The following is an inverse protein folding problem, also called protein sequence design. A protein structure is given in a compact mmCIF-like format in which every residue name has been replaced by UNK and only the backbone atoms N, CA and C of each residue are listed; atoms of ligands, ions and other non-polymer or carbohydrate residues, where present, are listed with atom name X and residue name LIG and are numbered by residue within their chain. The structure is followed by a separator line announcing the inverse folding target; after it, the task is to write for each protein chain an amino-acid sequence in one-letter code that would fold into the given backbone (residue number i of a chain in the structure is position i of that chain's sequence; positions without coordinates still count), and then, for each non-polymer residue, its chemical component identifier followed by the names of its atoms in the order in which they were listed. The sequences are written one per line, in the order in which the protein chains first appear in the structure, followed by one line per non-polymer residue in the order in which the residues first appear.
data_IF_453909925658
#
_entry.id   IF_453909925658
#
_cell.length_a   1.000
_cell.length_b   1.000
_cell.length_c   1.000
_cell.angle_alpha   90.00
_cell.angle_beta   90.00
_cell.angle_gamma   90.00
#
_symmetry.space_group_name_H-M   'P 1'
#
loop_
_entity.id
_entity.type
_entity.pdbx_description
1 polymer ?
#
# COMPACT_ATOMS: atom_id res chain seq x y z
N UNK A 1 -13.65 -19.46 -12.28
CA UNK A 1 -13.55 -18.16 -11.61
C UNK A 1 -12.85 -16.84 -12.26
N UNK A 2 -13.54 -15.79 -12.88
CA UNK A 2 -13.18 -14.66 -13.78
C UNK A 2 -12.77 -13.95 -12.21
N UNK A 3 -11.19 -13.81 -12.37
CA UNK A 3 -10.79 -12.59 -11.69
C UNK A 3 -11.69 -11.43 -11.91
N UNK A 4 -12.60 -10.46 -11.01
CA UNK A 4 -13.05 -9.27 -11.49
C UNK A 4 -11.80 -8.78 -11.83
N UNK A 5 -11.76 -7.85 -13.23
CA UNK A 5 -11.41 -6.63 -13.25
C UNK A 5 -11.47 -5.39 -12.72
N UNK A 6 -10.41 -5.92 -11.75
CA UNK A 6 -9.48 -4.69 -10.95
C UNK A 6 -8.68 -4.09 -11.83
N UNK A 7 -8.68 -3.05 -11.85
CA UNK A 7 -8.04 -2.15 -12.05
C UNK A 7 -7.45 -0.89 -11.39
N UNK A 8 -6.23 -1.30 -10.35
CA UNK A 8 -5.63 -0.88 -9.78
C UNK A 8 -4.42 0.07 -10.50
N UNK A 9 -4.20 1.40 -10.15
CA UNK A 9 -3.18 2.00 -10.52
C UNK A 9 -2.28 3.23 -9.65
N UNK A 10 -1.27 3.63 -9.55
CA UNK A 10 -0.94 4.81 -8.61
C UNK A 10 -1.42 5.84 -8.81
N UNK A 11 -1.62 6.81 -8.02
CA UNK A 11 -2.75 8.11 -8.03
C UNK A 11 -2.02 8.98 -9.03
N UNK A 12 -0.32 8.98 -8.85
CA UNK A 12 0.26 9.93 -9.45
C UNK A 12 0.57 9.34 -11.06
N UNK A 13 0.10 8.02 -11.39
CA UNK A 13 0.40 8.09 -12.73
C UNK A 13 -1.17 8.27 -13.40
N UNK A 14 -2.19 8.76 -13.10
CA UNK A 14 -3.61 8.85 -13.24
C UNK A 14 -3.95 10.70 -13.55
N UNK A 15 -4.71 10.84 -14.08
CA UNK A 15 -5.65 12.67 -14.03
C UNK A 15 -6.72 12.44 -13.01
N UNK A 16 -7.05 11.22 -12.16
CA UNK A 16 -8.06 11.08 -11.03
C UNK A 16 -8.18 12.02 -9.90
N UNK A 17 -7.01 12.98 -9.30
CA UNK A 17 -6.59 13.60 -8.26
C UNK A 17 -7.46 14.02 -8.05
N UNK A 18 -8.18 14.84 -8.81
CA UNK A 18 -9.54 16.18 -8.36
C UNK A 18 -10.63 15.06 -8.68
N UNK A 19 -10.79 14.16 -8.92
CA UNK A 19 -11.98 13.21 -9.46
C UNK A 19 -12.67 11.86 -8.47
N UNK A 20 -11.39 12.21 -7.21
CA UNK A 20 -11.37 11.37 -5.80
C UNK A 20 -13.00 12.27 -4.89
N UNK A 21 -12.80 11.25 -4.61
CA UNK A 21 -14.46 10.94 -3.61
C UNK A 21 -13.86 11.97 -2.48
N UNK A 22 -15.34 13.38 -2.26
CA UNK A 22 -14.51 14.33 -1.39
C UNK A 22 -13.72 13.93 -0.47
N UNK A 23 -14.14 13.12 0.23
CA UNK A 23 -14.27 12.98 1.97
C UNK A 23 -12.66 12.03 1.97
N UNK A 24 -11.99 11.73 0.83
CA UNK A 24 -10.37 10.88 0.19
C UNK A 24 -9.78 11.44 1.10
N UNK A 25 -8.39 11.75 2.02
CA UNK A 25 -7.90 12.88 2.20
C UNK A 25 -6.79 12.13 1.51
N UNK A 26 -5.70 12.89 0.90
CA UNK A 26 -4.47 12.95 0.46
C UNK A 26 -3.32 12.32 1.63
N UNK A 27 -2.89 11.45 2.04
CA UNK A 27 -2.38 10.71 2.73
C UNK A 27 -0.47 11.10 2.23
N UNK A 28 -0.12 11.22 1.10
CA UNK A 28 0.83 11.28 0.65
C UNK A 28 1.85 12.43 1.05
N UNK A 29 3.12 11.57 1.87
CA UNK A 29 4.53 13.07 2.26
C UNK A 29 4.05 12.53 4.37
N UNK A 30 2.80 11.83 4.47
CA UNK A 30 2.47 11.29 5.98
C UNK A 30 3.44 10.17 6.19
N UNK A 31 3.92 10.25 7.70
CA UNK A 31 4.94 9.45 8.35
C UNK A 31 3.95 8.11 9.01
N UNK A 32 4.53 7.10 8.78
CA UNK A 32 3.42 6.08 8.76
C UNK A 32 4.29 5.10 10.20
N UNK A 33 3.58 4.97 11.09
CA UNK A 33 3.88 4.51 12.13
C UNK A 33 3.25 2.80 12.87
N UNK A 34 3.51 2.22 13.46
CA UNK A 34 2.77 1.04 14.24
C UNK A 34 2.11 1.41 15.18
N UNK A 35 1.17 0.17 15.97
CA UNK A 35 0.83 0.72 16.82
C UNK A 35 1.40 0.93 18.39
N UNK A 36 2.68 1.10 18.59
CA UNK A 36 3.65 1.34 19.14
C UNK A 36 4.02 2.68 19.06
N UNK A 37 4.33 3.45 17.90
CA UNK A 37 4.32 4.50 17.54
C UNK A 37 5.94 4.63 16.62
N UNK A 38 6.84 3.32 16.62
CA UNK A 38 7.70 3.18 15.57
C UNK A 38 7.65 3.29 13.98
N UNK A 39 8.65 4.31 13.65
CA UNK A 39 8.19 4.28 12.15
C UNK A 39 8.42 3.69 11.70
N UNK A 40 7.65 3.56 10.38
CA UNK A 40 7.66 2.25 9.50
C UNK A 40 7.98 2.71 8.28
N UNK A 41 8.02 4.42 7.53
CA UNK A 41 8.23 4.39 6.63
C UNK A 41 7.58 6.32 6.18
N UNK A 42 7.12 6.29 5.09
CA UNK A 42 6.67 7.66 4.25
C UNK A 42 5.49 7.07 3.24
N UNK A 43 4.63 7.60 3.53
CA UNK A 43 3.23 7.79 1.89
C UNK A 43 3.75 8.62 1.24
N UNK A 44 4.22 7.61 0.11
CA UNK A 44 4.76 8.29 -1.52
C UNK A 44 3.86 8.21 -2.54
N UNK A 45 2.42 7.08 -2.36
CA UNK A 45 1.48 7.27 -3.05
C UNK A 45 -0.01 6.31 -2.94
N UNK A 46 -1.07 6.87 -3.38
CA UNK A 46 -2.36 6.32 -3.20
C UNK A 46 -2.32 5.22 -4.16
N UNK A 47 -2.94 4.05 -3.99
CA UNK A 47 -3.22 3.41 -4.88
C UNK A 47 -4.66 2.80 -5.34
N UNK A 48 -5.39 3.34 -5.97
CA UNK A 48 -6.69 3.26 -6.21
C UNK A 48 -7.20 2.48 -7.36
N UNK A 49 -8.56 2.01 -6.89
CA UNK A 49 -9.21 1.71 -7.95
C UNK A 49 -9.94 2.85 -8.80
N UNK A 50 -9.78 2.54 -9.86
CA UNK A 50 -9.58 3.13 -11.16
C UNK A 50 -11.26 3.40 -11.40
N UNK A 51 -12.03 2.56 -11.33
CA UNK A 51 -13.49 2.11 -11.50
C UNK A 51 -14.32 3.13 -10.42
N UNK A 52 -13.68 2.55 -9.37
CA UNK A 52 -14.70 3.10 -8.14
C UNK A 52 -13.89 4.78 -7.30
N UNK A 53 -13.30 4.88 -8.28
CA UNK A 53 -12.18 6.23 -7.79
C UNK A 53 -11.52 6.14 -6.20
N UNK A 54 -11.64 5.11 -5.75
CA UNK A 54 -11.47 5.33 -4.27
C UNK A 54 -10.02 4.69 -4.16
N UNK A 55 -9.29 5.48 -3.00
CA UNK A 55 -7.84 4.56 -2.61
C UNK A 55 -8.11 2.95 -1.90
N UNK A 56 -7.30 1.98 -2.31
CA UNK A 56 -7.27 0.87 -1.74
C UNK A 56 -6.31 0.68 -1.04
N UNK A 57 -5.52 0.99 -1.20
CA UNK A 57 -3.72 1.45 -0.65
C UNK A 57 -3.25 2.08 -0.56
N UNK A 58 -2.65 2.18 0.43
CA UNK A 58 -1.13 3.36 0.05
C UNK A 58 0.54 2.69 -0.06
N UNK A 59 1.41 3.21 -1.16
CA UNK A 59 2.09 2.78 -0.97
C UNK A 59 3.02 3.70 0.14
N UNK A 60 3.73 2.82 0.87
CA UNK A 60 4.93 2.87 1.91
C UNK A 60 6.27 3.19 1.32
N UNK A 61 7.34 4.04 1.33
CA UNK A 61 8.96 3.71 1.30
C UNK A 61 9.52 3.97 2.89
N UNK A 62 9.69 2.59 3.05
CA UNK A 62 10.94 2.29 3.98
C UNK A 62 12.13 3.10 4.12
N UNK A 63 13.16 3.96 4.58
CA UNK A 63 14.05 4.21 4.02
C UNK A 63 15.07 3.89 5.72
N UNK A 64 16.35 3.68 5.77
CA UNK A 64 16.94 3.28 6.37
C UNK A 64 17.45 4.49 7.74
N UNK A 65 18.12 4.90 8.62
CA UNK A 65 18.41 5.49 9.71
C UNK A 65 19.45 6.92 8.45
N UNK A 66 19.76 6.66 7.30
CA UNK A 66 20.36 7.96 6.71
C UNK A 66 19.48 8.73 5.46
N UNK A 67 18.36 7.81 5.32
CA UNK A 67 17.46 8.35 4.29
C UNK A 67 17.55 8.02 3.30
N UNK A 68 17.97 6.89 2.79
CA UNK A 68 18.46 5.69 1.69
C UNK A 68 17.03 5.19 1.86
N UNK A 69 16.05 5.63 0.90
CA UNK A 69 14.59 4.31 -0.03
C UNK A 69 15.43 2.80 0.53
N UNK A 70 15.14 1.93 1.20
CA UNK A 70 15.43 0.45 0.90
C UNK A 70 14.13 -0.80 -0.01
N UNK A 71 12.98 -0.31 0.13
CA UNK A 71 11.51 -0.58 -0.24
C UNK A 71 10.65 0.44 -0.26
N UNK A 72 9.59 -0.40 -0.76
CA UNK A 72 8.03 -0.07 -1.15
C UNK A 72 7.17 -1.25 -0.77
N UNK A 73 6.33 -0.65 0.20
CA UNK A 73 5.47 -1.72 0.61
C UNK A 73 4.09 -0.93 0.70
N UNK A 74 2.91 -1.55 0.60
CA UNK A 74 1.43 -1.52 0.18
C UNK A 74 1.27 -2.05 1.43
N UNK A 75 0.05 -1.02 1.46
CA UNK A 75 -0.77 -1.17 2.70
C UNK A 75 -2.13 -1.14 2.04
N UNK A 76 -3.03 -1.90 2.97
CA UNK A 76 -4.35 -1.52 2.23
C UNK A 76 -5.02 -0.69 3.76
N UNK A 77 -5.71 0.26 3.04
CA UNK A 77 -6.54 1.37 3.83
C UNK A 77 -7.40 1.09 4.85
N UNK A 78 -7.88 -0.23 4.71
CA UNK A 78 -8.56 -0.59 5.42
C UNK A 78 -7.35 -1.12 7.14
N UNK A 79 -5.78 -1.16 7.05
CA UNK A 79 -5.29 -1.35 8.00
C UNK A 79 -4.79 -0.06 9.20
N UNK A 80 -5.30 1.19 7.95
CA UNK A 80 -5.26 2.50 8.93
C UNK A 80 -6.14 2.27 9.75
N UNK A 81 -5.76 2.43 11.32
CA UNK A 81 -6.32 2.74 12.81
C UNK A 81 -6.69 4.46 12.93
N UNK A 82 -5.72 5.15 12.72
CA UNK A 82 -5.75 6.40 12.40
C UNK A 82 -5.19 7.41 12.00
N UNK A 83 -5.50 8.60 11.42
CA UNK A 83 -4.79 9.81 10.61
C UNK A 83 -5.01 10.66 11.46
N UNK A 84 -3.72 11.18 12.13
CA UNK A 84 -3.35 12.59 13.47
C UNK A 84 -2.14 12.93 13.28
N UNK A 85 -1.89 13.92 11.97
CA UNK A 85 -0.27 14.40 11.88
C UNK A 85 0.48 13.08 10.87
N UNK A 86 0.38 11.87 11.33
CA UNK A 86 0.95 10.96 11.09
C UNK A 86 -0.55 9.52 10.69
N UNK A 87 -0.08 8.90 9.88
CA UNK A 87 -0.72 7.20 10.08
C UNK A 87 -0.42 6.45 10.75
N UNK A 88 -1.43 5.47 11.41
CA UNK A 88 -0.78 5.04 12.53
C UNK A 88 -1.59 3.26 11.73
N UNK A 89 -1.22 2.37 11.47
CA UNK A 89 -1.77 1.45 10.53
C UNK A 89 -1.65 0.15 12.16
N UNK A 90 -2.40 -1.05 11.97
CA UNK A 90 -2.66 -2.22 12.56
C UNK A 90 -1.62 -3.05 12.37
N UNK A 91 -0.58 -2.87 12.55
CA UNK A 91 0.63 -4.18 12.42
C UNK A 91 1.14 -4.49 13.41
N UNK A 92 0.47 -6.11 13.96
CA UNK A 92 1.46 -7.19 14.76
C UNK A 92 3.02 -7.27 14.73
N UNK A 93 3.72 -6.81 15.03
CA UNK A 93 5.25 -6.85 14.79
C UNK A 93 5.46 -8.33 15.90
N UNK A 94 6.44 -9.21 14.60
CA UNK A 94 7.44 -9.37 15.18
C UNK A 94 7.75 -10.71 13.43
N UNK A 95 7.08 -10.97 13.05
CA UNK A 95 6.83 -12.07 11.94
C UNK A 95 7.35 -10.90 10.86
N UNK A 96 6.60 -10.12 10.69
CA UNK A 96 6.77 -8.99 9.72
C UNK A 96 8.24 -8.17 9.73
N UNK A 97 8.98 -7.72 11.01
CA UNK A 97 10.15 -7.63 10.77
C UNK A 97 11.07 -8.37 10.60
N UNK A 98 10.84 -9.45 10.86
CA UNK A 98 11.68 -10.81 9.69
C UNK A 98 11.42 -10.98 8.33
N UNK A 99 10.08 -10.60 7.90
CA UNK A 99 9.81 -10.36 6.45
C UNK A 99 10.59 -9.33 5.66
N UNK A 100 10.43 -8.27 6.99
CA UNK A 100 10.86 -7.24 5.88
C UNK A 100 12.53 -6.85 6.06
N UNK A 101 12.84 -7.53 7.22
CA UNK A 101 14.75 -7.93 6.95
C UNK A 101 14.95 -8.60 5.56
N UNK A 102 14.45 -10.15 5.84
CA UNK A 102 14.86 -10.94 4.94
C UNK A 102 14.82 -10.07 3.31
N UNK A 103 14.07 -9.34 3.04
CA UNK A 103 13.69 -8.55 1.80
C UNK A 103 14.59 -7.04 1.24
N UNK A 104 15.28 -6.45 2.80
CA UNK A 104 16.26 -5.81 2.54
C UNK A 104 17.20 -6.31 2.40
N UNK A 105 17.53 -7.37 2.75
CA UNK A 105 19.11 -7.94 2.80
C UNK A 105 19.85 -8.13 0.87
N UNK A 106 18.56 -8.19 0.52
CA UNK A 106 18.92 -8.88 -1.10
C UNK A 106 18.72 -7.86 -1.67
N UNK A 107 18.60 -6.80 -1.78
CA UNK A 107 18.16 -5.47 -2.91
C UNK A 107 19.20 -4.82 -2.96
N UNK A 108 19.39 -4.26 -4.49
CA UNK A 108 20.73 -3.05 -4.62
C UNK A 108 19.87 -2.22 -4.22
N UNK A 109 20.85 -0.81 -4.01
CA UNK A 109 20.73 0.62 -3.59
C UNK A 109 19.52 0.89 -5.19
N UNK A 110 18.72 1.69 -5.13
CA UNK A 110 17.62 2.32 -6.24
C UNK A 110 16.08 1.88 -5.97
N UNK A 111 15.48 2.75 -6.14
CA UNK A 111 13.67 2.30 -6.34
C UNK A 111 13.85 1.20 -6.97
N UNK A 112 13.39 0.02 -6.21
CA UNK A 112 12.73 -1.27 -6.79
C UNK A 112 11.36 -0.76 -7.86
N UNK A 113 11.45 -0.70 -9.45
CA UNK A 113 10.25 -0.54 -9.73
C UNK A 113 9.43 -1.97 -9.62
N UNK A 114 8.85 -1.54 -8.67
CA UNK A 114 8.03 -3.00 -8.18
C UNK A 114 6.94 -3.58 -9.67
N UNK A 115 6.38 -4.65 -9.90
CA UNK A 115 5.60 -5.15 -10.91
C UNK A 115 4.80 -4.13 -11.45
N UNK A 116 4.97 -3.41 -12.81
CA UNK A 116 3.90 -2.55 -13.05
C UNK A 116 2.59 -2.52 -13.04
N UNK A 117 1.49 -1.60 -12.98
CA UNK A 117 0.57 -1.85 -12.60
C UNK A 117 -0.27 -2.37 -14.01
N UNK A 118 -1.43 -3.48 -13.81
CA UNK A 118 -1.99 -4.01 -14.33
C UNK A 118 -1.56 -5.35 -14.89
N UNK A 119 -0.03 -5.04 -14.72
CA UNK A 119 0.37 -6.44 -14.71
C UNK A 119 0.12 -7.88 -13.67
N UNK A 120 0.01 -8.82 -14.06
CA UNK A 120 0.15 -10.00 -13.57
C UNK A 120 0.52 -10.27 -12.19
N UNK A 121 1.84 -9.80 -12.06
CA UNK A 121 2.81 -9.62 -10.86
C UNK A 121 2.15 -8.34 -10.39
N UNK A 122 1.46 -7.59 -10.26
CA UNK A 122 0.82 -6.51 -9.66
C UNK A 122 0.05 -6.94 -8.85
N UNK A 123 -0.95 -7.50 -9.70
CA UNK A 123 -1.96 -8.52 -8.65
C UNK A 123 -2.24 -9.17 -7.74
N UNK A 124 -0.19 -10.39 -7.71
CA UNK A 124 -0.23 -11.10 -6.75
C UNK A 124 0.59 -9.99 -5.84
N UNK A 125 0.99 -9.08 -6.15
CA UNK A 125 1.66 -7.88 -5.38
C UNK A 125 0.24 -7.17 -4.09
N UNK A 126 -0.17 -6.84 -4.96
CA UNK A 126 -1.58 -6.73 -4.15
C UNK A 126 -2.65 -7.74 -3.05
N UNK A 127 -2.23 -8.78 -3.74
CA UNK A 127 -2.67 -9.67 -2.94
C UNK A 127 -2.11 -9.99 -1.67
N UNK A 128 -0.68 -10.11 -1.98
CA UNK A 128 0.57 -10.72 -0.63
C UNK A 128 0.08 -9.67 0.07
N UNK A 129 -0.03 -8.32 -0.54
CA UNK A 129 -0.20 -7.44 0.83
C UNK A 129 -1.47 -7.35 1.54
N UNK A 130 -3.36 -7.61 1.09
CA UNK A 130 -3.73 -8.43 2.06
C UNK A 130 -3.34 -9.26 2.87
N UNK A 131 -3.30 -10.34 2.56
CA UNK A 131 -2.76 -11.15 3.48
C UNK A 131 -1.90 -10.65 4.16
N UNK A 132 -0.59 -10.00 4.37
CA UNK A 132 0.05 -9.58 4.98
C UNK A 132 -0.40 -9.08 6.63
N UNK A 133 -1.37 -8.56 6.04
CA UNK A 133 -2.13 -7.67 7.13
C UNK A 133 -3.88 -8.47 7.68
N UNK A 134 -3.69 -9.71 7.24
CA UNK A 134 -5.05 -10.75 7.33
C UNK A 134 -6.38 -9.94 6.90
N UNK A 135 -6.25 -9.36 6.21
CA UNK A 135 -7.55 -8.44 5.97
C UNK A 135 -7.74 -9.52 4.19
N UNK A 136 -8.88 -9.73 4.00
CA UNK A 136 -9.95 -9.99 3.38
C UNK A 136 -9.49 -8.96 1.88
N UNK A 137 -9.51 -9.27 0.70
CA UNK A 137 -9.16 -8.17 -0.69
C UNK A 137 -10.53 -7.72 -0.68
N UNK A 138 -10.66 -6.35 -0.89
CA UNK A 138 -12.12 -5.70 -0.66
C UNK A 138 -12.61 -6.11 -2.45
N UNK A 139 -12.46 -7.01 -3.51
CA UNK A 139 -12.90 -7.26 -4.81
C UNK A 139 -13.76 -8.89 -4.43
N UNK A 140 -13.48 -8.84 -3.30
CA UNK A 140 -14.16 -10.54 -2.53
C UNK A 140 -14.97 -9.99 -1.80
N UNK A 141 -14.99 -8.74 -1.14
CA UNK A 141 -15.76 -8.20 -0.19
C UNK A 141 -16.87 -7.65 -0.96
N UNK A 142 -17.07 -6.90 -2.22
CA UNK A 142 -17.20 -5.89 -3.06
C UNK A 142 -18.80 -6.56 -3.32
N UNK A 143 -18.51 -7.96 -3.74
CA UNK A 143 -19.45 -8.78 -4.64
C UNK A 143 -19.45 -8.80 -6.04
N UNK A 144 -18.61 -8.28 -6.66
CA UNK A 144 -18.33 -8.61 -7.57
C UNK A 144 -18.30 -9.86 -8.34
N UNK A 145 -19.39 -10.53 -8.70
CA UNK A 145 -20.04 -11.70 -9.23
C UNK A 145 -20.30 -10.85 -10.31
N UNK A 146 -19.70 -11.00 -11.47
CA UNK A 146 -20.92 -10.83 -13.18
C UNK A 146 -20.59 -12.08 -13.40
#
# INVERSE_FOLDING_TARGET
MIAPTVELAYLASTDLQSQLLPSTPDLRGMVVVDPHGLRLGEVADLVIDVAERRPRLISVLSGGLLGLTVGETLVPVEAIEQVDGRVRIAWSSALAHAHLLHHLTHRAPGRPSGPEPGSHDWLTRVTTAYEAFGIRPFWESDGHVR
#
